data_IF_463460817388
#
_entry.id   IF_463460817388
#
_cell.length_a   1.000
_cell.length_b   1.000
_cell.length_c   1.000
_cell.angle_alpha   90.00
_cell.angle_beta   90.00
_cell.angle_gamma   90.00
#
_symmetry.space_group_name_H-M   'P 1'
#
loop_
_entity.id
_entity.type
_entity.pdbx_description
1 polymer ?
#
# COMPACT_ATOMS: atom_id res chain seq x y z
N UNK A 1 -28.97 22.51 33.14
CA UNK A 1 -28.55 21.24 33.37
C UNK A 1 -29.12 20.62 31.81
N UNK A 2 -28.41 20.00 30.88
CA UNK A 2 -28.84 19.51 30.01
C UNK A 2 -29.89 18.06 30.30
N UNK A 3 -29.43 17.79 31.50
CA UNK A 3 -30.79 16.27 31.89
C UNK A 3 -31.72 16.75 32.33
N UNK A 4 -31.53 18.20 32.74
CA UNK A 4 -33.33 18.55 33.67
C UNK A 4 -33.81 18.94 32.19
N UNK A 5 -33.42 19.62 30.99
CA UNK A 5 -34.16 20.07 30.01
C UNK A 5 -35.08 18.87 29.09
N UNK A 6 -34.15 17.80 28.88
CA UNK A 6 -34.43 16.21 28.97
C UNK A 6 -35.73 16.18 29.59
N UNK A 7 -36.03 16.39 30.54
CA UNK A 7 -37.00 15.49 31.84
C UNK A 7 -37.84 16.07 31.74
N UNK A 8 -37.94 17.68 31.92
CA UNK A 8 -38.95 18.25 31.30
C UNK A 8 -39.41 18.04 30.22
N UNK A 9 -38.82 18.18 28.79
CA UNK A 9 -39.17 17.97 27.54
C UNK A 9 -40.51 16.68 27.56
N UNK A 10 -39.70 15.78 27.55
CA UNK A 10 -39.93 14.21 27.87
C UNK A 10 -41.76 14.15 28.96
N UNK A 11 -41.08 14.79 30.02
CA UNK A 11 -42.16 14.64 31.42
C UNK A 11 -43.36 15.34 30.35
N UNK A 12 -43.47 16.76 29.90
CA UNK A 12 -44.53 17.06 29.57
C UNK A 12 -45.44 16.69 28.19
N UNK A 13 -44.83 16.06 27.51
CA UNK A 13 -45.32 14.93 26.82
C UNK A 13 -46.01 13.71 27.45
N UNK A 14 -45.41 13.20 28.22
CA UNK A 14 -45.84 11.86 29.08
C UNK A 14 -47.22 12.56 29.91
N UNK A 15 -47.04 13.30 30.48
CA UNK A 15 -48.42 14.67 30.72
C UNK A 15 -49.57 14.71 29.65
N UNK A 16 -49.02 15.25 28.47
CA UNK A 16 -50.24 15.40 27.79
C UNK A 16 -50.72 14.27 27.15
N UNK A 17 -49.90 13.06 27.14
CA UNK A 17 -50.91 12.34 26.27
C UNK A 17 -51.78 11.24 27.83
N UNK A 18 -50.99 11.20 28.90
CA UNK A 18 -52.14 10.68 30.12
C UNK A 18 -53.17 11.65 30.43
N UNK A 19 -52.97 12.49 30.34
CA UNK A 19 -54.46 13.86 30.78
C UNK A 19 -55.52 13.80 29.33
N UNK A 20 -54.98 13.99 28.11
CA UNK A 20 -55.41 14.06 27.10
C UNK A 20 -56.08 13.32 26.09
N UNK A 21 -55.99 11.56 26.48
CA UNK A 21 -55.92 10.57 25.53
C UNK A 21 -56.09 10.81 24.05
N UNK A 22 -55.05 11.23 22.93
CA UNK A 22 -55.25 12.00 22.49
C UNK A 22 -55.52 11.07 21.63
N UNK A 23 -56.63 11.22 20.70
CA UNK A 23 -57.06 10.58 19.95
C UNK A 23 -56.52 10.37 18.37
N UNK A 24 -55.97 11.57 18.21
CA UNK A 24 -55.22 11.98 16.64
C UNK A 24 -53.85 12.73 16.72
N UNK A 25 -52.85 12.35 17.74
CA UNK A 25 -51.38 12.33 18.06
C UNK A 25 -51.12 10.98 18.26
N UNK A 26 -50.43 10.17 17.44
CA UNK A 26 -49.79 9.29 17.52
C UNK A 26 -48.26 8.94 17.57
N UNK A 27 -47.62 10.04 17.16
CA UNK A 27 -45.91 10.14 17.48
C UNK A 27 -45.94 11.36 17.41
N UNK A 28 -44.56 11.72 18.56
CA UNK A 28 -44.43 12.41 18.87
C UNK A 28 -42.41 12.64 18.55
N UNK A 29 -42.26 13.85 17.62
CA UNK A 29 -40.85 13.16 17.18
C UNK A 29 -39.45 14.54 18.14
N UNK A 30 -38.22 14.42 18.39
CA UNK A 30 -38.23 14.91 18.80
C UNK A 30 -36.67 15.23 17.96
N UNK A 31 -36.51 16.54 17.50
CA UNK A 31 -35.30 16.51 16.57
C UNK A 31 -34.05 17.12 18.00
N UNK A 32 -32.99 16.66 17.85
CA UNK A 32 -32.14 17.18 18.72
C UNK A 32 -31.19 17.61 17.77
N UNK A 33 -30.84 19.02 17.90
CA UNK A 33 -29.81 19.75 17.08
C UNK A 33 -28.23 19.90 18.08
N UNK A 34 -28.41 19.41 18.93
CA UNK A 34 -26.68 19.24 20.22
C UNK A 34 -26.69 18.12 20.43
N UNK A 35 -25.73 17.76 19.24
CA UNK A 35 -25.40 16.20 19.78
C UNK A 35 -24.90 15.35 20.96
N UNK A 36 -24.56 16.65 21.86
CA UNK A 36 -24.48 16.64 23.17
C UNK A 36 -25.03 16.40 23.89
N UNK A 37 -26.26 16.86 23.81
CA UNK A 37 -27.64 16.47 24.43
C UNK A 37 -27.99 14.70 24.54
N UNK A 38 -27.88 14.21 23.29
CA UNK A 38 -28.44 12.96 22.58
C UNK A 38 -28.58 11.96 23.85
N UNK A 39 -27.54 11.72 24.97
CA UNK A 39 -27.33 10.62 25.60
C UNK A 39 -28.56 10.74 26.83
N UNK A 40 -28.79 12.35 27.39
CA UNK A 40 -29.50 12.57 28.13
C UNK A 40 -31.32 12.48 27.99
N UNK A 41 -31.85 13.14 26.58
CA UNK A 41 -32.70 12.61 26.08
C UNK A 41 -32.58 11.04 26.40
N UNK A 42 -32.01 10.59 25.67
CA UNK A 42 -32.33 8.95 25.65
C UNK A 42 -32.28 8.30 26.76
N UNK A 43 -31.34 9.01 28.01
CA UNK A 43 -31.59 7.64 29.47
C UNK A 43 -32.86 8.41 29.81
N UNK A 44 -33.42 9.85 29.67
CA UNK A 44 -34.45 10.64 30.46
C UNK A 44 -36.06 9.81 29.62
N UNK A 45 -36.08 9.42 28.25
CA UNK A 45 -37.10 8.53 27.40
C UNK A 45 -36.69 7.15 28.53
N UNK A 46 -35.81 6.71 28.34
CA UNK A 46 -35.28 5.31 29.07
C UNK A 46 -36.46 5.62 30.82
N UNK A 47 -35.93 6.69 31.51
CA UNK A 47 -36.44 6.65 33.01
C UNK A 47 -38.06 6.74 33.08
N UNK A 48 -38.62 7.84 31.71
CA UNK A 48 -39.75 7.74 31.75
C UNK A 48 -40.83 6.73 31.16
N UNK A 49 -40.42 5.61 30.12
CA UNK A 49 -40.54 4.00 30.08
C UNK A 49 -40.63 2.99 31.27
N UNK A 50 -39.63 2.96 32.04
CA UNK A 50 -39.94 2.88 33.25
C UNK A 50 -41.34 3.08 34.08
N UNK A 51 -40.90 4.66 34.82
CA UNK A 51 -42.24 4.69 35.18
C UNK A 51 -43.32 4.72 34.48
N UNK A 52 -43.80 4.67 33.48
CA UNK A 52 -44.72 4.46 32.98
C UNK A 52 -45.13 3.00 33.26
N UNK A 53 -44.32 1.95 33.01
CA UNK A 53 -43.79 0.37 33.48
C UNK A 53 -44.97 0.35 34.54
N UNK A 54 -44.33 0.80 35.87
CA UNK A 54 -44.34 0.67 37.01
C UNK A 54 -46.11 1.03 37.14
N UNK A 55 -46.43 2.48 36.59
CA UNK A 55 -47.72 2.68 36.76
C UNK A 55 -48.61 1.54 35.91
N UNK A 56 -48.28 1.08 34.31
CA UNK A 56 -49.15 0.34 34.34
C UNK A 56 -49.41 -1.11 35.44
N UNK A 57 -48.25 -1.72 35.77
CA UNK A 57 -48.18 -3.02 36.71
C UNK A 57 -48.93 -2.80 38.05
N UNK A 58 -49.12 -1.62 38.77
CA UNK A 58 -49.96 -0.83 39.46
C UNK A 58 -51.17 -1.38 39.63
N UNK A 59 -51.87 -1.10 37.90
CA UNK A 59 -53.01 -1.41 37.26
C UNK A 59 -53.56 -2.45 37.15
N UNK A 60 -52.45 -3.38 36.82
CA UNK A 60 -52.98 -5.32 36.63
C UNK A 60 -52.51 -5.96 37.80
N UNK A 61 -52.26 -5.13 39.13
CA UNK A 61 -52.60 -5.99 40.15
C UNK A 61 -53.90 -6.75 40.49
N UNK A 62 -55.03 -6.29 39.71
CA UNK A 62 -56.58 -6.87 40.26
C UNK A 62 -56.96 -8.04 39.10
N UNK A 63 -56.17 -8.34 38.32
CA UNK A 63 -56.82 -9.84 37.69
C UNK A 63 -55.97 -10.07 36.24
N UNK A 64 -54.88 -11.15 36.52
CA UNK A 64 -53.92 -12.04 35.32
C UNK A 64 -54.85 -12.49 35.15
N UNK A 65 -55.30 -12.57 33.53
CA UNK A 65 -56.06 -13.54 33.02
C UNK A 65 -55.05 -14.12 32.58
N UNK A 66 -55.27 -15.58 31.56
CA UNK A 66 -54.37 -15.64 30.70
C UNK A 66 -54.14 -15.16 29.30
N UNK A 67 -55.08 -14.09 28.99
CA UNK A 67 -55.76 -14.03 27.96
C UNK A 67 -55.35 -12.26 28.23
N UNK A 68 -54.84 -11.82 29.05
CA UNK A 68 -54.38 -10.70 29.08
C UNK A 68 -52.53 -10.66 29.27
N UNK A 69 -52.33 -11.46 29.68
CA UNK A 69 -50.63 -11.84 29.03
C UNK A 69 -50.59 -12.37 28.07
N UNK A 70 -50.99 -12.84 27.53
CA UNK A 70 -51.39 -13.46 25.99
C UNK A 70 -51.03 -12.30 25.20
N UNK A 71 -52.01 -11.26 25.34
CA UNK A 71 -51.85 -9.77 24.19
C UNK A 71 -50.97 -8.90 24.84
N UNK A 72 -50.39 -8.83 26.26
CA UNK A 72 -49.39 -7.88 26.59
C UNK A 72 -48.05 -8.78 26.12
N UNK A 73 -47.72 -10.38 26.01
CA UNK A 73 -46.92 -10.70 25.53
C UNK A 73 -46.38 -10.31 23.79
N UNK A 74 -47.95 -10.34 23.15
CA UNK A 74 -47.66 -9.94 21.72
C UNK A 74 -47.79 -8.85 21.18
N UNK A 75 -47.62 -7.70 22.32
CA UNK A 75 -47.31 -6.17 22.54
C UNK A 75 -45.86 -6.08 22.10
N UNK A 76 -45.64 -6.53 23.16
CA UNK A 76 -44.25 -6.52 23.74
C UNK A 76 -43.30 -7.06 22.16
N UNK A 77 -43.44 -8.68 21.70
CA UNK A 77 -43.13 -8.87 20.69
C UNK A 77 -43.21 -7.61 19.23
N UNK A 78 -44.32 -7.02 19.10
CA UNK A 78 -44.76 -6.76 18.20
C UNK A 78 -44.08 -5.26 18.20
N UNK A 79 -43.63 -4.49 18.99
CA UNK A 79 -42.46 -3.42 19.48
C UNK A 79 -41.30 -3.94 19.26
N UNK A 80 -41.20 -4.99 19.83
CA UNK A 80 -39.51 -5.80 19.65
C UNK A 80 -39.35 -5.53 18.02
N UNK A 81 -39.93 -6.36 17.68
CA UNK A 81 -39.97 -7.02 15.83
C UNK A 81 -40.12 -5.63 15.03
N UNK A 82 -40.39 -4.16 15.94
CA UNK A 82 -40.78 -2.77 15.06
C UNK A 82 -39.44 -2.24 15.54
N UNK A 83 -38.62 -2.47 16.13
CA UNK A 83 -37.30 -1.97 16.40
C UNK A 83 -36.27 -2.54 16.23
N UNK A 84 -36.71 -3.73 15.77
CA UNK A 84 -35.22 -4.98 14.56
C UNK A 84 -34.88 -3.57 13.37
N UNK A 85 -33.95 -3.97 12.96
CA UNK A 85 -33.63 -3.66 11.85
C UNK A 85 -32.45 -4.46 11.38
N UNK A 86 -32.55 -4.49 9.90
CA UNK A 86 -31.31 -5.35 8.83
C UNK A 86 -31.07 -4.60 8.24
N UNK A 87 -29.51 -4.39 8.50
CA UNK A 87 -28.26 -3.69 7.51
C UNK A 87 -27.54 -4.46 6.79
N UNK A 88 -27.10 -4.28 5.88
CA UNK A 88 -26.58 -5.01 5.04
C UNK A 88 -25.27 -3.95 4.24
N UNK A 89 -23.84 -4.88 4.04
CA UNK A 89 -22.37 -4.32 4.02
C UNK A 89 -22.26 -5.08 3.03
N UNK A 90 -21.46 -4.56 1.68
CA UNK A 90 -21.04 -5.11 1.08
C UNK A 90 -19.45 -4.54 0.66
N UNK A 91 -18.69 -5.01 1.04
CA UNK A 91 -17.40 -4.75 0.74
C UNK A 91 -16.49 -5.94 0.37
N UNK A 92 -15.36 -5.80 -0.88
CA UNK A 92 -14.25 -6.92 -1.04
C UNK A 92 -13.42 -7.37 -0.12
N UNK A 93 -13.58 -6.63 0.94
CA UNK A 93 -12.93 -6.39 1.96
C UNK A 93 -13.34 -7.98 3.15
N UNK A 94 -14.33 -7.88 3.24
CA UNK A 94 -14.47 -8.90 4.16
C UNK A 94 -13.88 -10.06 3.72
N UNK A 95 -13.77 -10.59 2.50
CA UNK A 95 -13.76 -11.70 1.78
C UNK A 95 -11.92 -12.17 2.88
N UNK A 96 -11.24 -11.46 2.75
CA UNK A 96 -10.22 -11.16 3.42
C UNK A 96 -10.07 -10.72 5.24
N UNK A 97 -11.05 -11.32 5.97
CA UNK A 97 -11.21 -11.18 7.45
C UNK A 97 -10.30 -12.63 8.11
N UNK A 98 -9.82 -12.25 9.02
CA UNK A 98 -8.72 -13.62 9.40
C UNK A 98 -9.36 -14.08 10.48
N UNK A 99 -9.28 -15.42 10.78
CA UNK A 99 -10.00 -16.09 12.26
C UNK A 99 -9.95 -15.35 13.22
N UNK A 100 -9.19 -14.22 13.81
CA UNK A 100 -9.08 -13.51 14.67
C UNK A 100 -10.36 -12.08 14.65
N UNK A 101 -10.28 -11.64 13.29
CA UNK A 101 -11.26 -10.23 13.29
C UNK A 101 -12.84 -11.37 13.06
N UNK A 102 -13.76 -12.36 12.61
CA UNK A 102 -13.99 -13.43 12.77
C UNK A 102 -14.26 -14.16 14.10
N UNK A 103 -13.75 -14.42 15.56
CA UNK A 103 -13.96 -14.72 16.47
C UNK A 103 -13.89 -13.08 17.10
N UNK A 104 -13.70 -11.63 16.92
CA UNK A 104 -14.05 -10.54 17.29
C UNK A 104 -16.02 -10.50 17.33
N UNK A 105 -16.15 -10.64 15.81
CA UNK A 105 -17.22 -10.56 15.43
C UNK A 105 -18.29 -11.42 16.34
N UNK A 106 -18.00 -12.99 15.98
CA UNK A 106 -18.80 -13.87 16.73
C UNK A 106 -18.92 -13.78 18.57
N UNK A 107 -17.90 -13.30 19.14
CA UNK A 107 -18.16 -12.61 20.45
C UNK A 107 -19.20 -11.40 20.51
N UNK A 108 -19.28 -10.65 19.81
CA UNK A 108 -19.64 -9.59 19.70
C UNK A 108 -21.45 -9.76 19.15
N UNK A 109 -22.01 -10.65 18.88
CA UNK A 109 -22.59 -11.34 18.22
C UNK A 109 -23.55 -12.26 19.03
N UNK A 110 -22.79 -12.47 20.18
CA UNK A 110 -23.41 -12.86 21.47
C UNK A 110 -23.35 -12.05 22.62
N UNK A 111 -22.55 -11.03 22.70
CA UNK A 111 -22.55 -10.04 23.62
C UNK A 111 -23.84 -9.14 23.45
N UNK A 112 -24.20 -8.80 22.11
CA UNK A 112 -24.89 -7.80 21.64
C UNK A 112 -26.39 -8.37 21.40
N UNK A 113 -26.46 -9.33 21.23
CA UNK A 113 -27.60 -10.26 20.44
C UNK A 113 -27.68 -9.68 19.14
N UNK A 114 -27.05 -9.72 18.57
CA UNK A 114 -26.93 -8.97 17.44
C UNK A 114 -26.69 -10.25 16.08
N UNK A 115 -27.41 -10.93 14.99
CA UNK A 115 -27.39 -11.95 14.11
C UNK A 115 -25.89 -11.23 13.13
N UNK A 116 -25.21 -11.91 12.55
CA UNK A 116 -23.85 -11.27 12.31
C UNK A 116 -23.79 -12.72 10.94
N UNK A 117 -24.49 -12.17 9.36
CA UNK A 117 -24.19 -12.88 8.54
C UNK A 117 -23.17 -12.80 7.56
N UNK A 118 -22.25 -13.34 7.30
CA UNK A 118 -21.05 -13.14 6.09
C UNK A 118 -21.40 -14.28 5.42
N UNK A 119 -21.62 -13.56 4.02
CA UNK A 119 -21.88 -14.42 2.94
C UNK A 119 -20.70 -14.30 1.46
N UNK A 120 -20.11 -14.76 0.73
CA UNK A 120 -19.40 -14.22 -0.36
C UNK A 120 -20.50 -14.51 -1.98
N UNK A 121 -20.38 -13.62 -2.70
CA UNK A 121 -21.40 -13.24 -3.43
C UNK A 121 -20.33 -13.30 -4.65
N UNK A 122 -19.82 -13.96 -5.32
CA UNK A 122 -19.01 -13.34 -6.62
C UNK A 122 -17.72 -12.69 -6.12
N UNK A 123 -17.41 -11.73 -6.55
CA UNK A 123 -16.60 -10.63 -6.58
C UNK A 123 -16.13 -9.59 -5.65
N UNK A 124 -17.55 -9.90 -4.68
CA UNK A 124 -18.05 -9.04 -3.56
C UNK A 124 -18.65 -10.26 -2.05
N UNK A 125 -17.55 -9.79 -0.80
CA UNK A 125 -18.82 -10.01 0.57
C UNK A 125 -19.79 -9.15 1.20
N UNK A 126 -20.78 -10.07 1.16
CA UNK A 126 -21.59 -9.25 2.03
C UNK A 126 -21.76 -9.54 3.17
N UNK A 127 -22.13 -8.76 4.33
CA UNK A 127 -22.42 -8.84 5.84
C UNK A 127 -23.91 -8.51 5.91
N UNK A 128 -24.33 -9.23 6.85
CA UNK A 128 -25.82 -8.79 7.05
C UNK A 128 -25.91 -8.87 8.57
N UNK A 129 -26.98 -8.06 9.25
CA UNK A 129 -26.72 -7.46 10.58
C UNK A 129 -28.26 -7.36 10.82
N UNK A 130 -28.60 -8.44 11.50
CA UNK A 130 -30.23 -8.18 12.39
C UNK A 130 -30.02 -7.93 13.62
N UNK A 131 -30.59 -7.27 14.36
CA UNK A 131 -31.03 -7.12 15.42
C UNK A 131 -31.57 -5.54 15.92
N UNK A 132 -31.27 -5.18 17.32
CA UNK A 132 -31.99 -3.88 17.72
C UNK A 132 -31.11 -2.75 17.38
N UNK A 133 -31.72 -1.89 16.78
CA UNK A 133 -31.06 -0.56 16.21
C UNK A 133 -29.79 -0.73 16.71
N UNK A 134 -29.93 0.17 17.90
CA UNK A 134 -28.66 0.81 18.23
C UNK A 134 -27.43 -0.47 18.30
N UNK A 135 -27.92 -1.72 19.10
CA UNK A 135 -26.89 -2.82 18.87
C UNK A 135 -25.98 -2.83 17.20
N UNK A 136 -26.50 -2.91 16.18
CA UNK A 136 -26.52 -3.27 15.08
C UNK A 136 -25.55 -2.06 14.44
N UNK A 137 -26.18 -0.82 14.89
CA UNK A 137 -25.26 0.02 14.91
C UNK A 137 -23.67 0.16 15.16
N UNK A 138 -23.57 -0.40 16.54
CA UNK A 138 -22.43 -0.46 17.15
C UNK A 138 -21.60 -1.80 16.63
N UNK A 139 -22.27 -3.55 16.29
CA UNK A 139 -21.50 -3.79 15.07
C UNK A 139 -21.21 -3.66 14.12
N UNK A 140 -21.57 -2.79 13.34
CA UNK A 140 -21.56 -2.20 12.03
C UNK A 140 -20.30 -1.28 12.09
N UNK A 141 -20.23 -0.55 12.85
CA UNK A 141 -19.36 0.35 12.76
C UNK A 141 -18.00 -0.61 13.21
N UNK A 142 -18.12 -1.50 13.89
CA UNK A 142 -16.93 -2.06 14.49
C UNK A 142 -16.15 -3.42 13.09
N UNK A 143 -17.33 -3.34 12.17
CA UNK A 143 -17.35 -4.50 10.92
C UNK A 143 -16.35 -3.16 9.84
N UNK A 144 -16.75 -1.99 9.80
CA UNK A 144 -16.16 -1.24 9.03
C UNK A 144 -15.11 -0.99 9.40
N UNK A 145 -14.59 -0.56 11.16
CA UNK A 145 -13.22 -0.29 11.12
C UNK A 145 -12.16 -1.40 11.02
N UNK A 146 -13.18 -2.99 10.64
CA UNK A 146 -11.85 -4.27 10.14
C UNK A 146 -11.69 -4.05 9.09
N UNK A 147 -12.48 -3.51 7.86
CA UNK A 147 -12.43 -3.26 7.16
C UNK A 147 -11.78 -2.73 6.66
N UNK A 148 -11.54 -1.47 6.83
CA UNK A 148 -10.29 -0.19 6.44
C UNK A 148 -8.94 -0.65 7.40
N UNK A 149 -8.86 -1.74 8.48
CA UNK A 149 -8.30 -1.90 9.01
C UNK A 149 -7.32 -3.13 7.67
N UNK A 150 -8.35 -3.79 6.97
CA UNK A 150 -7.81 -4.94 6.11
C UNK A 150 -7.48 -4.16 5.13
N UNK A 151 -8.32 -3.60 4.25
CA UNK A 151 -7.33 -2.57 3.26
C UNK A 151 -6.27 -1.81 3.55
N UNK A 152 -6.44 -1.66 4.44
CA UNK A 152 -4.62 -0.17 5.00
C UNK A 152 -3.85 -1.61 4.80
N UNK A 153 -3.80 -2.91 5.26
CA UNK A 153 -2.90 -3.85 5.61
C UNK A 153 -2.59 -4.34 3.50
N UNK A 154 -3.73 -4.44 3.08
CA UNK A 154 -3.81 -5.10 1.67
C UNK A 154 -3.34 -4.12 0.77
N UNK A 155 -3.23 -2.97 1.13
CA UNK A 155 -2.35 -1.57 0.29
C UNK A 155 -1.29 -2.11 0.32
N UNK A 156 -0.71 -1.85 1.62
CA UNK A 156 0.33 -1.89 2.38
C UNK A 156 1.60 -2.74 1.78
N UNK A 157 1.23 -4.47 1.28
CA UNK A 157 1.15 -5.62 0.65
C UNK A 157 1.31 -4.65 -0.48
N UNK A 158 0.45 -4.44 -1.25
CA UNK A 158 0.54 -3.79 -2.47
C UNK A 158 1.70 -3.32 -3.31
N UNK A 159 1.38 -1.85 -2.26
CA UNK A 159 2.98 -0.89 -2.28
C UNK A 159 4.47 -1.12 -2.14
N UNK A 160 4.56 -2.66 -0.99
CA UNK A 160 5.37 -3.42 -0.73
C UNK A 160 6.10 -3.97 -1.59
N UNK A 161 5.14 -4.99 -2.66
CA UNK A 161 5.45 -5.79 -3.69
C UNK A 161 5.56 -5.01 -4.33
N UNK A 162 4.93 -3.51 -4.99
CA UNK A 162 5.87 -2.81 -6.19
C UNK A 162 6.70 -2.22 -5.52
N UNK A 163 7.45 -1.53 -4.54
CA UNK A 163 8.39 -1.27 -3.99
C UNK A 163 9.74 -2.22 -4.60
N UNK A 164 9.62 -3.17 -3.43
CA UNK A 164 10.29 -4.11 -4.11
C UNK A 164 10.74 -4.65 -5.24
N UNK A 165 9.92 -3.98 -6.39
CA UNK A 165 10.75 -3.84 -7.91
C UNK A 165 11.39 -3.10 -8.50
N UNK A 166 11.67 -1.51 -7.81
CA UNK A 166 11.85 -0.49 -7.81
C UNK A 166 13.39 -0.08 -7.06
N UNK A 167 13.21 -0.61 -5.74
CA UNK A 167 13.97 -0.15 -4.63
C UNK A 167 14.54 -1.33 -4.01
N UNK A 168 15.93 -1.64 -3.42
CA UNK A 168 16.30 -2.34 -2.28
C UNK A 168 16.74 -2.14 -1.70
N UNK A 169 16.07 -1.77 -0.25
CA UNK A 169 17.42 -1.13 0.96
C UNK A 169 18.30 -2.05 1.89
N UNK A 170 19.32 -1.87 1.74
CA UNK A 170 20.37 -2.99 2.86
C UNK A 170 21.38 -2.19 3.61
N UNK A 171 21.26 -3.09 4.81
CA UNK A 171 21.83 -2.15 6.12
C UNK A 171 23.54 -3.12 5.93
N UNK A 172 24.41 -2.32 6.56
CA UNK A 172 25.84 -3.07 7.07
C UNK A 172 25.63 -4.17 7.65
N UNK A 173 25.85 -5.68 7.70
CA UNK A 173 25.62 -6.58 9.02
C UNK A 173 27.15 -6.74 9.07
N UNK A 174 28.01 -6.57 9.81
CA UNK A 174 29.47 -6.56 9.57
C UNK A 174 30.14 -6.73 8.32
N UNK A 175 30.28 -7.73 7.50
CA UNK A 175 30.73 -7.25 6.32
C UNK A 175 30.13 -7.52 5.30
N UNK A 176 28.68 -7.77 5.35
CA UNK A 176 28.27 -8.46 4.43
C UNK A 176 26.85 -7.06 4.43
N UNK A 177 26.44 -7.35 3.30
CA UNK A 177 24.69 -6.55 2.83
C UNK A 177 23.99 -7.36 3.53
N UNK A 178 23.04 -6.95 4.13
CA UNK A 178 21.83 -7.66 4.30
C UNK A 178 20.16 -6.32 3.93
N UNK A 179 19.57 -7.39 3.08
CA UNK A 179 18.27 -6.76 2.49
C UNK A 179 17.43 -6.50 3.89
N UNK A 180 16.88 -5.22 4.00
CA UNK A 180 15.46 -5.28 4.74
C UNK A 180 14.37 -6.69 4.37
N UNK A 181 13.23 -6.56 5.20
CA UNK A 181 11.67 -7.23 4.76
C UNK A 181 11.52 -6.01 3.42
N UNK A 182 9.91 -7.17 3.08
CA UNK A 182 9.58 -6.24 1.86
C UNK A 182 8.83 -4.53 2.63
N UNK A 183 8.13 -5.12 3.79
CA UNK A 183 7.75 -4.31 4.34
C UNK A 183 8.14 -2.77 4.42
N UNK A 184 9.83 -3.31 5.51
CA UNK A 184 10.70 -1.99 6.26
C UNK A 184 11.61 -1.88 4.76
N UNK A 185 11.22 -2.58 3.85
CA UNK A 185 11.96 -1.60 2.56
C UNK A 185 10.89 -0.76 1.77
N UNK A 186 9.70 -0.62 1.77
CA UNK A 186 8.79 0.05 1.22
C UNK A 186 8.41 1.54 2.44
N UNK A 187 8.73 1.36 3.61
CA UNK A 187 8.50 1.92 4.64
C UNK A 187 9.74 3.44 4.35
N UNK A 188 10.69 2.44 4.38
CA UNK A 188 12.17 3.24 4.10
C UNK A 188 11.90 4.00 2.78
N UNK A 189 11.38 3.50 1.72
CA UNK A 189 11.35 4.07 0.16
C UNK A 189 10.34 5.17 0.41
N UNK A 190 8.93 5.14 1.46
CA UNK A 190 8.30 6.34 1.36
C UNK A 190 8.70 7.29 2.36
N UNK A 191 9.45 7.05 3.51
CA UNK A 191 10.09 8.04 4.03
C UNK A 191 11.04 8.81 3.42
N UNK A 192 11.92 7.87 2.57
CA UNK A 192 12.71 8.78 1.70
C UNK A 192 12.50 9.69 0.73
N UNK A 193 11.20 9.55 0.27
CA UNK A 193 10.26 10.20 -1.20
C UNK A 193 9.71 11.86 0.02
N UNK A 194 9.78 11.58 1.11
CA UNK A 194 9.45 12.54 1.63
C UNK A 194 10.68 13.50 2.29
N UNK A 195 11.64 12.50 2.82
CA UNK A 195 12.81 13.31 3.17
C UNK A 195 14.11 13.07 2.76
N UNK A 196 14.49 13.75 2.24
CA UNK A 196 15.82 13.27 1.66
C UNK A 196 17.14 12.51 2.90
N UNK A 197 17.06 12.53 4.05
CA UNK A 197 17.67 12.02 4.91
C UNK A 197 16.70 11.11 5.91
N UNK A 198 16.40 9.23 5.81
CA UNK A 198 15.84 8.52 6.87
C UNK A 198 16.60 8.40 7.77
N UNK A 199 15.98 8.51 8.93
CA UNK A 199 17.11 8.20 10.48
C UNK A 199 16.61 7.01 11.29
N UNK A 200 17.04 5.59 10.83
CA UNK A 200 16.55 4.45 11.57
C UNK A 200 17.62 4.27 12.82
N UNK A 201 16.55 4.50 14.25
CA UNK A 201 16.80 4.74 15.43
C UNK A 201 17.33 2.45 15.63
N UNK A 202 18.63 2.52 15.24
CA UNK A 202 18.90 0.98 15.71
C UNK A 202 19.43 1.08 16.67
N UNK A 203 19.31 -0.11 17.72
CA UNK A 203 20.43 -0.17 19.21
C UNK A 203 21.85 -0.66 18.24
N UNK A 204 22.35 -0.93 17.14
CA UNK A 204 23.67 -1.20 16.17
C UNK A 204 23.96 -0.85 15.33
N UNK A 205 24.99 -0.24 15.07
CA UNK A 205 25.95 0.39 14.00
C UNK A 205 25.11 -0.05 12.73
N UNK A 206 25.18 0.19 11.94
CA UNK A 206 24.87 0.32 10.17
C UNK A 206 24.65 1.20 9.56
N UNK A 207 25.60 0.89 8.40
CA UNK A 207 25.71 1.79 7.36
C UNK A 207 25.02 0.92 5.99
N UNK A 208 23.66 1.61 6.06
CA UNK A 208 22.99 1.39 4.69
C UNK A 208 23.76 2.17 3.02
N UNK A 209 23.25 1.32 2.32
CA UNK A 209 24.08 1.80 0.93
C UNK A 209 22.60 1.53 -0.33
N UNK A 210 22.43 2.94 -0.74
CA UNK A 210 20.82 2.92 -1.79
C UNK A 210 21.73 2.81 -2.73
N UNK A 211 20.19 2.63 -3.65
CA UNK A 211 20.22 2.33 -5.46
C UNK A 211 18.64 2.87 -5.71
N UNK A 212 18.63 4.08 -6.24
CA UNK A 212 17.45 4.52 -6.45
C UNK A 212 17.76 4.44 -8.15
N UNK A 213 16.57 3.44 -8.36
CA UNK A 213 16.63 3.61 -10.13
C UNK A 213 15.36 4.80 -10.24
N UNK A 214 15.22 5.84 -10.03
CA UNK A 214 13.81 6.84 -10.46
C UNK A 214 13.04 6.92 -11.74
N UNK A 215 13.68 6.71 -12.69
CA UNK A 215 12.88 6.28 -14.24
C UNK A 215 13.69 5.35 -15.23
N UNK A 216 14.12 3.91 -15.90
CA UNK A 216 14.45 3.50 -16.68
C UNK A 216 13.80 4.08 -18.25
N UNK A 217 15.02 4.43 -18.20
CA UNK A 217 14.39 5.55 -20.28
C UNK A 217 15.17 4.65 -21.35
N UNK A 218 14.02 3.61 -22.11
CA UNK A 218 14.43 3.39 -22.97
C UNK A 218 14.83 3.59 -24.25
N UNK A 219 15.46 3.62 -24.24
CA UNK A 219 16.20 4.33 -25.74
C UNK A 219 16.07 3.75 -26.91
N UNK A 220 15.17 4.74 -28.06
CA UNK A 220 14.73 4.37 -29.17
C UNK A 220 15.80 5.38 -30.51
N UNK A 221 16.64 4.54 -30.66
CA UNK A 221 17.28 4.81 -32.02
C UNK A 221 17.20 3.96 -33.43
N UNK A 222 16.22 4.01 -34.18
CA UNK A 222 16.17 2.71 -35.31
C UNK A 222 17.47 2.62 -36.41
N UNK A 223 17.77 4.18 -36.36
CA UNK A 223 19.03 3.71 -37.07
C UNK A 223 20.14 3.54 -36.93
N UNK A 224 20.72 3.05 -35.49
CA UNK A 224 21.49 2.67 -35.01
C UNK A 224 21.28 1.30 -34.65
N UNK A 225 20.29 1.02 -34.19
CA UNK A 225 19.49 -0.16 -33.77
C UNK A 225 19.39 -1.14 -35.50
N UNK A 226 19.67 -0.64 -36.72
CA UNK A 226 19.63 -0.93 -37.77
C UNK A 226 21.03 -1.23 -38.18
N UNK A 227 22.09 -0.68 -37.95
CA UNK A 227 23.19 -0.34 -38.27
C UNK A 227 23.98 -1.91 -37.24
N UNK A 228 23.62 -1.49 -35.89
CA UNK A 228 23.55 -2.47 -34.73
C UNK A 228 23.55 -3.73 -35.17
N UNK A 229 22.05 -4.17 -35.76
CA UNK A 229 21.72 -5.60 -35.92
C UNK A 229 22.80 -5.99 -37.28
N UNK A 230 22.63 -5.55 -38.34
CA UNK A 230 23.21 -5.72 -39.42
C UNK A 230 24.98 -6.22 -39.41
N UNK A 231 25.43 -5.33 -37.84
CA UNK A 231 26.38 -5.55 -37.77
C UNK A 231 27.02 -7.01 -36.37
N UNK A 232 25.51 -7.38 -36.57
CA UNK A 232 25.45 -8.74 -35.61
C UNK A 232 25.20 -9.82 -36.54
N UNK A 233 24.57 -9.61 -37.27
CA UNK A 233 24.49 -10.76 -38.67
C UNK A 233 25.97 -11.37 -39.17
N UNK A 234 26.81 -10.18 -39.70
CA UNK A 234 27.73 -10.03 -40.02
C UNK A 234 29.00 -10.89 -38.68
N UNK A 235 29.08 -10.24 -37.76
CA UNK A 235 29.30 -11.32 -36.80
C UNK A 235 28.97 -13.05 -36.61
N UNK A 236 27.90 -12.84 -36.20
CA UNK A 236 26.86 -14.31 -36.86
C UNK A 236 27.58 -15.37 -37.53
N UNK A 237 27.56 -14.85 -38.92
CA UNK A 237 28.39 -15.54 -39.89
C UNK A 237 29.85 -16.08 -40.06
N UNK A 238 30.33 -14.78 -39.75
CA UNK A 238 31.68 -14.77 -39.42
C UNK A 238 32.70 -15.46 -38.24
N UNK A 239 31.91 -15.76 -37.41
CA UNK A 239 32.27 -16.16 -36.07
C UNK A 239 31.53 -17.86 -35.81
N UNK A 240 30.68 -18.48 -37.05
CA UNK A 240 29.74 -19.30 -37.09
C UNK A 240 29.13 -19.77 -36.05
N UNK A 241 28.59 -19.10 -34.98
CA UNK A 241 27.72 -18.87 -34.01
C UNK A 241 27.36 -17.69 -33.52
N UNK A 242 26.30 -17.63 -32.88
CA UNK A 242 25.66 -16.79 -32.14
C UNK A 242 25.83 -15.92 -30.90
N UNK A 243 26.84 -16.84 -29.94
CA UNK A 243 27.26 -15.50 -29.26
C UNK A 243 28.32 -14.97 -28.52
N UNK A 244 27.74 -14.23 -29.62
CA UNK A 244 28.82 -12.64 -30.19
C UNK A 244 28.55 -11.12 -29.34
N UNK A 245 27.10 -11.49 -28.08
CA UNK A 245 26.38 -10.40 -27.94
C UNK A 245 26.10 -10.19 -26.10
N UNK A 246 26.59 -9.00 -25.42
CA UNK A 246 26.46 -9.21 -23.68
C UNK A 246 25.64 -7.68 -23.80
N UNK A 247 25.45 -8.13 -22.45
CA UNK A 247 24.40 -6.68 -21.83
C UNK A 247 25.54 -6.06 -20.68
N UNK A 248 26.28 -4.82 -21.13
CA UNK A 248 26.85 -4.58 -20.41
C UNK A 248 26.58 -2.70 -20.17
N UNK A 249 27.48 -2.48 -18.70
CA UNK A 249 27.28 -1.14 -18.44
C UNK A 249 28.32 -0.35 -18.86
N UNK A 250 28.00 0.89 -19.07
CA UNK A 250 28.82 2.17 -19.46
C UNK A 250 28.21 3.26 -18.80
N UNK A 251 29.34 3.54 -17.69
CA UNK A 251 28.77 5.01 -17.11
C UNK A 251 29.36 6.35 -18.07
N UNK A 252 27.95 7.31 -17.94
CA UNK A 252 27.79 8.42 -18.64
C UNK A 252 28.21 10.04 -17.95
N UNK A 253 28.07 10.96 -18.48
CA UNK A 253 27.84 11.84 -17.71
C UNK A 253 27.09 12.89 -18.22
N UNK A 254 26.56 13.89 -17.36
CA UNK A 254 24.68 14.93 -17.62
C UNK A 254 24.72 15.30 -18.63
N UNK A 255 26.17 15.84 -19.34
CA UNK A 255 26.26 16.18 -20.64
C UNK A 255 26.74 15.54 -21.84
N UNK A 256 26.71 14.13 -21.87
CA UNK A 256 27.03 13.36 -22.95
C UNK A 256 25.83 12.15 -23.30
N UNK A 257 24.65 12.66 -22.82
CA UNK A 257 23.50 11.70 -23.29
C UNK A 257 23.30 11.20 -24.60
N UNK A 258 24.35 11.34 -25.51
CA UNK A 258 23.88 11.67 -26.83
C UNK A 258 24.62 10.64 -27.73
N UNK A 259 26.17 9.73 -26.82
CA UNK A 259 27.48 10.06 -27.35
C UNK A 259 27.91 8.85 -27.09
N UNK A 260 27.20 7.49 -26.74
CA UNK A 260 28.07 6.06 -26.68
C UNK A 260 29.26 6.06 -28.29
N UNK A 261 29.07 6.82 -29.09
CA UNK A 261 29.24 6.45 -30.49
C UNK A 261 29.93 8.21 -31.25
N UNK A 262 29.85 8.83 -30.06
CA UNK A 262 31.33 9.80 -30.51
C UNK A 262 32.25 9.25 -30.56
N UNK A 263 33.04 9.24 -31.43
CA UNK A 263 34.59 8.97 -31.10
C UNK A 263 35.53 9.87 -30.26
N UNK A 264 35.00 11.11 -30.39
CA UNK A 264 35.78 12.20 -29.56
C UNK A 264 35.88 12.13 -28.09
N UNK A 265 35.50 11.24 -28.00
CA UNK A 265 35.81 10.38 -26.34
C UNK A 265 36.20 9.87 -26.04
N UNK A 266 36.69 8.84 -27.08
CA UNK A 266 37.25 7.29 -26.73
C UNK A 266 38.97 7.61 -26.35
N UNK A 267 39.05 7.26 -25.06
CA UNK A 267 40.46 6.97 -24.31
C UNK A 267 40.26 8.00 -23.44
N UNK A 268 39.25 9.13 -23.30
CA UNK A 268 39.69 10.34 -22.29
C UNK A 268 39.43 10.11 -20.56
N UNK A 269 39.45 8.76 -20.68
CA UNK A 269 39.67 8.36 -19.23
C UNK A 269 40.30 7.12 -18.76
N UNK A 270 41.08 6.98 -19.98
CA UNK A 270 42.28 5.87 -19.73
C UNK A 270 42.01 4.69 -21.02
N UNK A 271 43.07 4.13 -21.51
CA UNK A 271 43.37 4.00 -22.34
C UNK A 271 44.10 2.77 -22.33
N UNK A 272 43.78 1.87 -21.64
CA UNK A 272 44.74 0.99 -20.39
C UNK A 272 45.09 -0.18 -21.39
N UNK A 273 43.67 -0.32 -22.33
CA UNK A 273 43.55 -1.76 -23.26
C UNK A 273 42.93 -1.36 -24.59
N UNK A 274 43.27 -0.22 -25.06
CA UNK A 274 43.28 0.20 -26.27
C UNK A 274 42.57 1.97 -26.40
N UNK A 275 42.65 2.50 -27.35
CA UNK A 275 41.59 4.15 -27.83
C UNK A 275 39.72 3.29 -28.46
N UNK A 276 39.28 3.15 -27.12
CA UNK A 276 38.16 2.05 -27.67
C UNK A 276 37.05 3.12 -26.26
N UNK A 277 35.31 2.36 -26.62
CA UNK A 277 34.92 2.79 -26.09
C UNK A 277 34.76 1.83 -24.55
N UNK A 278 34.63 1.49 -23.11
CA UNK A 278 34.90 1.01 -22.39
C UNK A 278 32.95 0.56 -21.82
N UNK A 279 33.07 -0.84 -22.06
CA UNK A 279 32.02 -1.51 -21.13
C UNK A 279 32.19 -2.34 -20.07
N UNK A 280 31.49 -2.21 -18.46
CA UNK A 280 31.64 -2.93 -17.58
C UNK A 280 31.06 -4.35 -17.17
N UNK A 281 31.26 -5.28 -16.88
CA UNK A 281 30.24 -6.58 -16.64
C UNK A 281 29.54 -6.14 -15.29
N UNK A 282 30.09 -5.88 -14.43
CA UNK A 282 29.45 -5.35 -12.85
C UNK A 282 28.64 -3.58 -13.04
N UNK A 283 27.79 -3.05 -12.79
CA UNK A 283 27.44 -1.91 -12.75
C UNK A 283 27.56 -0.75 -11.94
N UNK A 284 28.20 -1.60 -10.64
CA UNK A 284 28.78 -0.99 -9.78
C UNK A 284 30.13 -0.20 -10.10
N UNK A 285 30.85 -0.99 -11.06
CA UNK A 285 32.30 -0.51 -11.93
C UNK A 285 31.84 0.92 -12.60
N UNK A 286 30.58 0.74 -13.14
CA UNK A 286 30.66 2.09 -14.12
C UNK A 286 29.93 3.00 -13.15
N UNK A 287 29.44 2.60 -11.76
CA UNK A 287 28.96 3.47 -10.86
C UNK A 287 30.16 4.43 -9.93
N UNK A 288 30.73 2.91 -9.92
CA UNK A 288 32.12 4.07 -8.87
C UNK A 288 33.27 5.03 -9.80
N UNK A 289 33.03 4.79 -11.51
CA UNK A 289 34.00 5.41 -12.01
C UNK A 289 33.73 6.77 -12.42
N UNK A 290 34.62 7.40 -13.32
CA UNK A 290 34.69 8.11 -14.22
C UNK A 290 33.94 9.71 -14.37
N UNK A 291 32.63 9.62 -14.66
CA UNK A 291 31.57 10.78 -14.51
C UNK A 291 31.51 11.57 -13.19
N UNK A 292 31.13 13.06 -13.40
CA UNK A 292 30.76 13.39 -12.28
C UNK A 292 29.27 13.88 -12.11
N UNK A 293 28.88 13.42 -10.88
CA UNK A 293 27.36 13.82 -10.93
C UNK A 293 26.49 15.14 -11.32
N UNK A 294 25.67 15.02 -11.83
CA UNK A 294 24.79 16.74 -12.29
C UNK A 294 24.84 17.55 -10.77
N UNK A 295 24.08 18.40 -11.14
CA UNK A 295 24.34 20.00 -9.88
C UNK A 295 23.14 19.20 -9.23
N UNK A 296 22.14 18.23 -9.25
CA UNK A 296 21.29 17.29 -7.98
C UNK A 296 22.18 16.28 -7.92
N UNK A 297 23.50 16.05 -7.93
CA UNK A 297 23.92 14.55 -7.09
C UNK A 297 23.54 13.48 -8.62
N UNK A 298 22.39 13.39 -9.45
CA UNK A 298 22.65 12.08 -10.23
C UNK A 298 23.31 11.44 -10.77
N UNK A 299 23.94 10.80 -11.49
CA UNK A 299 24.51 9.89 -12.40
C UNK A 299 23.78 9.12 -13.31
N UNK A 300 24.57 8.96 -14.65
CA UNK A 300 23.68 7.67 -15.47
C UNK A 300 24.46 7.29 -15.59
N UNK A 301 23.67 5.97 -16.31
CA UNK A 301 24.86 4.49 -16.74
C UNK A 301 23.60 3.78 -17.85
N UNK A 302 24.39 3.77 -18.84
CA UNK A 302 23.46 2.57 -20.13
C UNK A 302 24.18 1.62 -19.49
N UNK A 303 22.62 0.30 -19.81
CA UNK A 303 22.55 -0.74 -20.28
C UNK A 303 22.79 -1.13 -21.82
N UNK A 304 23.88 -1.44 -21.91
CA UNK A 304 23.95 -1.42 -23.64
C UNK A 304 24.11 -2.98 -24.23
N UNK A 305 23.71 -3.15 -25.53
CA UNK A 305 24.29 -4.54 -26.18
C UNK A 305 25.71 -4.03 -26.94
N UNK A 306 26.30 -5.27 -26.35
CA UNK A 306 27.79 -4.77 -26.92
C UNK A 306 28.43 -6.39 -27.86
N UNK A 307 28.49 -6.00 -28.76
CA UNK A 307 29.09 -6.89 -29.54
C UNK A 307 30.33 -7.17 -29.68
N UNK A 308 30.92 -7.85 -29.46
CA UNK A 308 32.44 -8.48 -28.68
C UNK A 308 32.93 -9.36 -29.45
N UNK A 309 31.95 -10.50 -29.88
CA UNK A 309 32.64 -11.55 -30.86
C UNK A 309 33.39 -12.78 -30.40
N UNK A 310 34.58 -13.16 -30.90
CA UNK A 310 35.75 -13.93 -30.40
C UNK A 310 36.47 -13.13 -29.71
N UNK A 311 37.34 -13.18 -28.48
CA UNK A 311 38.10 -12.08 -27.94
C UNK A 311 39.34 -12.69 -27.12
N UNK A 312 40.25 -11.99 -26.88
CA UNK A 312 41.49 -12.94 -26.41
C UNK A 312 41.81 -11.70 -25.70
N UNK A 313 43.31 -11.72 -25.02
CA UNK A 313 43.52 -11.20 -23.70
C UNK A 313 45.27 -10.17 -24.61
N UNK A 314 44.56 -8.92 -23.95
CA UNK A 314 46.48 -8.11 -24.66
C UNK A 314 45.82 -6.70 -24.84
N UNK A 315 47.32 -5.78 -25.24
CA UNK A 315 47.47 -4.17 -26.00
C UNK A 315 46.44 -4.31 -26.87
N UNK A 316 45.88 -4.73 -27.76
CA UNK A 316 44.67 -4.41 -28.35
C UNK A 316 43.25 -5.16 -28.75
N UNK A 317 42.60 -5.55 -27.34
CA UNK A 317 41.85 -6.53 -26.56
C UNK A 317 40.75 -5.86 -26.43
N UNK A 318 39.76 -6.27 -26.77
CA UNK A 318 38.32 -6.12 -26.02
C UNK A 318 37.88 -6.36 -24.88
N UNK A 319 39.08 -6.85 -23.85
CA UNK A 319 39.24 -7.06 -22.39
C UNK A 319 40.26 -7.05 -21.43
N UNK A 320 39.80 -6.96 -20.69
CA UNK A 320 40.80 -7.02 -19.31
C UNK A 320 41.40 -8.40 -18.90
N UNK A 321 40.81 -9.68 -19.31
CA UNK A 321 40.99 -11.01 -18.86
C UNK A 321 40.39 -11.90 -19.61
N UNK A 322 40.81 -12.76 -19.86
CA UNK A 322 40.01 -14.14 -20.77
C UNK A 322 38.96 -14.96 -19.72
N UNK A 323 39.59 -15.60 -19.08
CA UNK A 323 39.19 -15.92 -17.71
C UNK A 323 37.99 -14.75 -16.95
N UNK A 324 36.80 -15.04 -16.87
CA UNK A 324 36.05 -14.10 -16.07
C UNK A 324 35.94 -12.56 -15.88
N UNK A 325 35.82 -11.90 -17.49
CA UNK A 325 36.44 -10.67 -17.76
C UNK A 325 34.96 -9.76 -17.16
N UNK A 326 35.74 -8.88 -16.68
CA UNK A 326 35.27 -7.25 -15.75
C UNK A 326 34.91 -6.03 -16.68
N UNK A 327 35.40 -6.33 -17.59
CA UNK A 327 35.25 -4.78 -18.58
C UNK A 327 35.35 -5.59 -20.16
N UNK A 328 34.98 -4.58 -21.19
CA UNK A 328 35.73 -4.96 -22.56
C UNK A 328 35.49 -3.81 -22.86
N UNK A 329 36.21 -3.47 -24.45
CA UNK A 329 36.32 -2.25 -25.02
C UNK A 329 35.71 -2.65 -26.95
N UNK A 330 34.94 -1.75 -26.90
CA UNK A 330 34.76 -1.79 -28.61
C UNK A 330 35.60 -0.88 -29.58
N UNK A 331 35.54 -0.79 -30.69
CA UNK A 331 36.22 -0.20 -31.19
C UNK A 331 35.73 0.28 -32.39
N UNK A 332 34.60 -0.15 -32.70
CA UNK A 332 33.75 0.67 -33.90
C UNK A 332 32.26 0.40 -33.20
N UNK A 333 31.77 2.05 -33.63
CA UNK A 333 30.73 3.01 -33.17
C UNK A 333 28.69 1.65 -33.05
N UNK A 334 29.20 0.69 -33.87
CA UNK A 334 28.05 0.18 -34.76
C UNK A 334 28.08 -0.70 -33.51
N UNK A 335 28.94 -1.48 -32.91
CA UNK A 335 29.71 -2.64 -32.01
C UNK A 335 28.59 -2.58 -30.60
N UNK A 336 28.36 -1.38 -30.53
CA UNK A 336 27.63 -0.92 -29.23
C UNK A 336 25.70 -0.36 -29.55
N UNK A 337 24.98 -0.80 -28.70
CA UNK A 337 23.75 -0.31 -28.97
C UNK A 337 23.08 -0.13 -27.09
N UNK A 338 22.85 0.91 -27.38
CA UNK A 338 22.20 1.46 -25.64
C UNK A 338 20.71 1.69 -26.04
N UNK A 339 20.61 0.58 -25.07
CA UNK A 339 19.70 -0.03 -24.70
C UNK A 339 18.50 0.64 -23.79
N UNK A 340 19.23 0.83 -22.36
CA UNK A 340 18.48 1.73 -21.45
C UNK A 340 19.43 2.48 -21.00
N UNK A 341 18.94 3.91 -20.49
CA UNK A 341 19.70 4.65 -19.56
C UNK A 341 19.13 4.49 -18.51
N UNK A 342 19.99 4.28 -17.68
CA UNK A 342 19.54 4.04 -15.80
C UNK A 342 20.10 5.55 -15.12
N UNK A 343 19.59 6.27 -14.52
CA UNK A 343 19.72 7.47 -13.62
C UNK A 343 20.03 6.41 -12.48
N UNK A 344 20.67 6.99 -11.32
CA UNK A 344 21.06 6.65 -10.46
C UNK A 344 22.10 7.34 -9.38
N UNK A 345 21.94 7.44 -8.19
CA UNK A 345 22.33 8.47 -7.26
C UNK A 345 23.20 7.79 -6.19
N UNK A 346 24.45 8.17 -5.90
CA UNK A 346 25.01 7.61 -5.36
C UNK A 346 24.80 8.63 -3.98
N UNK A 347 24.03 8.40 -3.14
CA UNK A 347 24.05 9.18 -1.58
C UNK A 347 24.62 8.15 -0.58
N UNK A 348 25.67 8.47 -0.31
CA UNK A 348 26.64 8.45 0.79
C UNK A 348 25.68 10.04 1.49
N UNK A 349 25.12 9.12 2.54
CA UNK A 349 25.00 10.42 4.31
C UNK A 349 23.82 9.55 4.59
N UNK A 350 24.43 8.37 5.28
CA UNK A 350 23.13 7.95 6.52
C UNK A 350 24.07 8.32 7.72
N UNK A 351 23.95 9.23 8.37
CA UNK A 351 24.61 9.80 9.81
C UNK A 351 23.61 8.52 10.43
N UNK A 352 24.19 7.97 11.78
CA UNK A 352 23.95 7.30 13.15
C UNK A 352 23.64 8.55 13.46
#
# INVERSE_FOLDING_TARGET
NPADVADAMISAVVEFASKNEPVHVKNVEFLILQSSMLADFHQSMLKSTMKSKKSLISRIKGHETPEYLSKASAMIDSLINKEQINNTICDPAIAHFTKDELKILSKMEKELKVSVIIEKKGKYSVDTLKGLTGFVYTVESRIRDIIHKVERIENRKREAIKTSSIAEWKYQSGRNLKAFDVFTNCDLEEAFNHQTTVQIKSNSKAECLFLSSTQIEKVQNSTLWRNYMIKKEELEVKNKHKNNEKHLFHGTGPNTTDQINNRSFAGMHGALYGNGTYFAVDPSYSAKGYFKPDANGHKRTYLARVLFGDFTQGKKSVTDKTNNPSMFVTFNDVQAYPEYLIPFQNKLNCKV
#
